data_IF_164938512488
#
_entry.id   IF_164938512488
#
_cell.length_a   1.000
_cell.length_b   1.000
_cell.length_c   1.000
_cell.angle_alpha   90.00
_cell.angle_beta   90.00
_cell.angle_gamma   90.00
#
_symmetry.space_group_name_H-M   'P 1'
#
loop_
_entity.id
_entity.type
_entity.pdbx_description
1 polymer ?
#
# COMPACT_ATOMS: atom_id res chain seq x y z
N UNK A 1 13.39 -44.35 19.08
CA UNK A 1 13.74 -42.82 18.24
C UNK A 1 12.44 -41.64 18.22
N UNK A 2 12.11 -41.00 19.02
CA UNK A 2 11.02 -40.14 18.91
C UNK A 2 10.94 -39.09 17.85
N UNK A 3 10.41 -38.84 16.98
CA UNK A 3 10.31 -38.15 16.21
C UNK A 3 9.47 -37.22 16.93
N UNK A 4 9.70 -35.44 17.25
CA UNK A 4 9.90 -34.24 17.51
C UNK A 4 9.00 -34.02 16.47
N UNK A 5 7.59 -34.06 16.78
CA UNK A 5 6.51 -33.47 16.13
C UNK A 5 6.84 -31.42 17.03
N UNK A 6 7.19 -31.33 15.98
CA UNK A 6 7.24 -29.82 15.98
C UNK A 6 6.18 -28.98 15.36
N UNK A 7 4.97 -29.30 16.63
CA UNK A 7 3.43 -28.79 16.11
C UNK A 7 4.16 -27.45 16.47
N UNK A 8 4.28 -26.31 15.32
CA UNK A 8 4.45 -24.75 15.88
C UNK A 8 2.56 -24.82 15.90
N UNK A 9 2.37 -24.43 16.64
CA UNK A 9 1.13 -23.66 17.31
C UNK A 9 1.08 -22.22 16.47
N UNK A 10 0.64 -22.78 15.19
CA UNK A 10 0.67 -21.32 14.13
C UNK A 10 -0.40 -21.18 14.14
N UNK A 11 -0.88 -19.79 14.84
CA UNK A 11 -1.53 -18.96 15.25
C UNK A 11 -2.07 -18.35 14.12
N UNK A 12 -2.65 -18.43 13.29
CA UNK A 12 -3.37 -17.56 11.76
C UNK A 12 -3.35 -16.24 12.57
N UNK A 13 -2.52 -15.26 12.20
CA UNK A 13 -3.03 -13.87 12.52
C UNK A 13 -4.61 -13.41 11.63
N UNK A 14 -4.95 -14.21 10.83
CA UNK A 14 -6.01 -13.88 10.27
C UNK A 14 -6.47 -15.58 9.83
N UNK A 15 -7.94 -15.79 9.99
CA UNK A 15 -8.56 -17.16 9.71
C UNK A 15 -10.14 -16.68 9.29
N UNK A 16 -10.43 -17.49 8.57
CA UNK A 16 -12.15 -17.14 7.54
C UNK A 16 -12.87 -15.76 7.53
N UNK A 17 -12.15 -15.39 6.29
CA UNK A 17 -12.48 -14.20 5.94
C UNK A 17 -12.79 -14.22 4.20
N UNK A 18 -14.27 -13.76 4.38
CA UNK A 18 -15.05 -13.69 2.94
C UNK A 18 -15.10 -12.37 2.61
N UNK A 19 -14.15 -12.28 1.93
CA UNK A 19 -14.81 -10.96 1.23
C UNK A 19 -14.57 -10.72 -0.52
N UNK A 20 -15.97 -9.80 -0.85
CA UNK A 20 -15.84 -9.80 -2.57
C UNK A 20 -16.30 -8.66 -2.45
N UNK A 21 -15.25 -7.46 -3.47
CA UNK A 21 -15.76 -6.07 -3.43
C UNK A 21 -15.45 -6.19 -5.17
N UNK A 22 -16.50 -5.41 -5.60
CA UNK A 22 -17.16 -5.11 -7.14
C UNK A 22 -16.66 -4.01 -7.67
N UNK A 23 -15.79 -3.89 -9.19
CA UNK A 23 -15.10 -2.88 -9.60
C UNK A 23 -16.39 -1.40 -9.46
N UNK A 24 -15.79 -0.20 -8.72
CA UNK A 24 -16.29 1.09 -8.67
C UNK A 24 -17.38 0.98 -7.20
N UNK A 25 -17.03 -0.13 -6.12
CA UNK A 25 -17.17 -0.07 -4.94
C UNK A 25 -16.33 0.94 -4.16
N UNK A 26 -17.00 1.43 -3.09
CA UNK A 26 -15.95 2.03 -2.03
C UNK A 26 -16.23 1.91 -0.91
N UNK A 27 -14.94 0.78 -0.29
CA UNK A 27 -15.11 -0.04 0.86
C UNK A 27 -14.14 0.08 1.99
N UNK A 28 -14.57 0.19 3.34
CA UNK A 28 -13.73 0.42 4.17
C UNK A 28 -13.50 -0.35 5.07
N UNK A 29 -12.21 -0.57 5.62
CA UNK A 29 -12.22 -1.65 6.77
C UNK A 29 -11.56 -1.06 8.12
N UNK A 30 -12.35 -1.40 8.84
CA UNK A 30 -12.01 -0.80 10.36
C UNK A 30 -11.83 -1.89 11.48
N UNK A 31 -11.27 -1.33 12.54
CA UNK A 31 -11.13 -2.33 13.53
C UNK A 31 -9.93 -1.86 14.43
N UNK A 32 -9.56 -2.75 15.55
CA UNK A 32 -9.04 -1.63 16.57
C UNK A 32 -7.45 -1.65 16.19
N UNK A 33 -6.33 -1.21 16.74
CA UNK A 33 -4.83 -2.12 16.75
C UNK A 33 -4.53 -3.52 17.08
N UNK A 34 -3.55 -3.62 15.91
CA UNK A 34 -3.20 -5.16 16.08
C UNK A 34 -4.25 -5.95 15.18
N UNK A 35 -5.21 -5.38 14.85
CA UNK A 35 -6.56 -6.29 14.25
C UNK A 35 -6.26 -7.24 13.08
N UNK A 36 -5.36 -7.16 12.30
CA UNK A 36 -4.50 -7.27 10.91
C UNK A 36 -5.21 -6.76 9.72
N UNK A 37 -4.91 -5.40 10.00
CA UNK A 37 -5.75 -4.78 8.64
C UNK A 37 -4.35 -4.67 7.76
N UNK A 38 -3.59 -4.21 8.30
CA UNK A 38 -2.13 -4.12 7.18
C UNK A 38 -1.95 -5.54 6.30
N UNK A 39 -2.29 -6.53 7.65
CA UNK A 39 -2.41 -8.20 7.27
C UNK A 39 -3.43 -8.74 5.94
N UNK A 40 -4.35 -8.03 5.80
CA UNK A 40 -5.54 -7.91 5.25
C UNK A 40 -4.85 -7.25 3.48
N UNK A 41 -4.30 -6.12 3.58
CA UNK A 41 -3.61 -5.48 2.84
C UNK A 41 -2.44 -5.94 2.41
N UNK A 42 -1.65 -6.96 2.76
CA UNK A 42 -0.36 -7.56 2.42
C UNK A 42 -0.71 -9.02 1.70
N UNK A 43 -2.25 -9.36 2.28
CA UNK A 43 -2.52 -10.67 1.49
C UNK A 43 -3.05 -9.97 0.00
N UNK A 44 -3.86 -8.76 -0.42
CA UNK A 44 -4.51 -8.84 -1.17
C UNK A 44 -3.20 -8.14 -2.20
N UNK A 45 -1.86 -7.96 -2.16
CA UNK A 45 -0.91 -7.52 -2.46
C UNK A 45 -0.24 -8.69 -3.24
N UNK A 46 -0.47 -10.13 -2.39
CA UNK A 46 0.36 -11.14 -2.74
C UNK A 46 1.18 -11.33 -1.88
N UNK A 47 1.48 -10.31 -0.87
CA UNK A 47 2.56 -11.10 -0.23
C UNK A 47 2.65 -11.87 0.73
N UNK A 48 1.97 -11.97 1.49
CA UNK A 48 1.73 -13.44 2.12
C UNK A 48 1.13 -14.31 1.37
N UNK A 49 1.43 -15.43 2.09
CA UNK A 49 0.81 -16.90 1.39
C UNK A 49 -0.24 -17.63 2.14
N UNK A 50 -1.51 -17.14 1.23
CA UNK A 50 -2.80 -18.37 1.46
C UNK A 50 -2.28 -19.51 2.05
N UNK A 51 -3.07 -19.91 3.47
CA UNK A 51 -2.55 -21.29 3.83
C UNK A 51 -3.46 -22.40 3.45
N UNK A 52 -5.27 -21.89 3.01
CA UNK A 52 -6.31 -22.41 3.22
C UNK A 52 -7.04 -21.05 2.35
N UNK A 53 -8.04 -21.61 1.37
CA UNK A 53 -9.03 -21.01 0.71
C UNK A 53 -8.17 -20.14 -0.69
N UNK A 54 -8.72 -18.76 -0.80
CA UNK A 54 -7.82 -17.92 -2.61
C UNK A 54 -8.21 -16.60 -1.99
N UNK A 55 -6.78 -16.08 -3.09
CA UNK A 55 -7.28 -14.64 -3.12
C UNK A 55 -7.24 -14.10 -4.28
N UNK A 56 -8.14 -13.80 -5.30
CA UNK A 56 -8.20 -13.00 -6.35
C UNK A 56 -7.82 -11.73 -6.09
N UNK A 57 -7.43 -10.76 -7.28
CA UNK A 57 -7.38 -9.96 -7.52
C UNK A 57 -7.21 -9.65 -9.15
N UNK A 58 -7.60 -8.63 -9.32
CA UNK A 58 -7.80 -7.94 -11.00
C UNK A 58 -7.28 -6.80 -11.54
N UNK A 59 -6.57 -7.03 -12.41
CA UNK A 59 -5.56 -5.31 -12.91
C UNK A 59 -4.90 -5.36 -11.81
N UNK A 60 -4.22 -3.66 -12.39
CA UNK A 60 -3.10 -2.95 -11.26
C UNK A 60 -3.09 -2.52 -10.29
N UNK A 61 -2.55 -2.30 -9.33
CA UNK A 61 -2.99 -2.59 -7.94
C UNK A 61 -2.16 -0.81 -7.65
N UNK A 62 -2.86 0.12 -7.03
CA UNK A 62 -1.98 1.11 -6.43
C UNK A 62 -1.80 0.79 -4.88
N UNK A 63 -0.31 1.15 -4.03
CA UNK A 63 -0.84 0.72 -2.45
C UNK A 63 -0.11 2.29 -2.03
N UNK A 64 -0.75 2.83 -1.16
CA UNK A 64 -0.05 3.74 -0.39
C UNK A 64 0.15 3.34 1.42
N UNK A 65 0.99 3.31 1.72
CA UNK A 65 1.61 2.37 2.65
C UNK A 65 1.53 3.34 4.02
N UNK A 66 1.20 2.54 5.54
CA UNK A 66 0.88 3.66 6.32
C UNK A 66 2.34 4.04 7.03
N UNK A 67 3.24 3.59 6.16
CA UNK A 67 5.09 4.30 6.56
C UNK A 67 5.53 4.36 4.70
N UNK A 68 5.53 5.26 4.04
CA UNK A 68 5.89 5.43 2.93
C UNK A 68 7.23 5.04 2.60
N UNK A 69 7.60 4.52 1.41
CA UNK A 69 9.12 4.46 1.26
C UNK A 69 9.57 5.60 0.70
N UNK A 70 10.44 6.37 0.53
CA UNK A 70 10.68 7.44 -0.02
C UNK A 70 12.13 6.92 -0.59
N UNK A 71 12.17 7.62 -1.91
CA UNK A 71 13.53 7.20 -2.71
C UNK A 71 14.24 8.66 -2.64
N UNK A 72 16.13 8.58 -2.47
CA UNK A 72 17.02 9.69 -2.62
C UNK A 72 16.83 10.51 -3.70
N UNK A 73 16.33 11.15 -4.03
CA UNK A 73 16.03 12.28 -5.24
C UNK A 73 15.10 13.16 -4.99
N UNK A 74 14.64 13.95 -6.03
CA UNK A 74 13.96 15.31 -5.74
C UNK A 74 12.73 14.17 -5.19
N UNK A 75 11.92 15.45 -4.78
CA UNK A 75 10.39 15.51 -4.30
C UNK A 75 9.61 15.42 -6.07
N UNK A 76 9.99 15.87 -6.94
CA UNK A 76 8.98 15.19 -8.39
C UNK A 76 9.27 13.72 -8.68
N UNK A 77 10.73 13.10 -8.52
CA UNK A 77 10.97 12.28 -8.85
C UNK A 77 10.70 10.94 -7.81
N UNK A 78 10.08 11.73 -6.59
CA UNK A 78 9.43 10.82 -5.77
C UNK A 78 7.87 10.66 -6.05
N UNK A 79 7.44 11.54 -6.36
CA UNK A 79 5.73 11.69 -6.97
C UNK A 79 5.90 10.97 -8.49
N UNK A 80 6.68 10.64 -9.42
CA UNK A 80 6.65 10.28 -10.65
C UNK A 80 7.03 9.04 -10.65
N UNK A 81 7.93 8.85 -9.30
CA UNK A 81 7.82 6.84 -9.26
C UNK A 81 8.38 6.08 -10.70
N UNK A 82 9.29 6.88 -11.83
CA UNK A 82 9.92 6.58 -12.75
C UNK A 82 8.73 6.51 -13.87
N UNK A 83 7.49 6.97 -13.64
CA UNK A 83 7.13 7.60 -14.62
C UNK A 83 7.52 8.84 -15.67
N UNK A 84 6.83 8.91 -16.81
CA UNK A 84 7.12 9.86 -17.86
C UNK A 84 6.29 11.40 -17.46
N UNK A 85 7.08 12.30 -17.20
CA UNK A 85 6.52 13.52 -17.30
C UNK A 85 5.34 14.14 -17.58
N UNK A 86 4.25 14.20 -17.24
CA UNK A 86 2.75 14.79 -18.37
C UNK A 86 2.66 15.59 -17.40
N UNK A 87 2.24 17.17 -17.61
CA UNK A 87 1.97 18.19 -16.63
C UNK A 87 1.25 18.13 -16.39
N UNK A 88 0.06 18.49 -17.00
CA UNK A 88 -1.17 18.22 -16.95
C UNK A 88 -1.96 17.01 -15.65
N UNK A 89 -1.48 15.60 -15.84
CA UNK A 89 -1.67 15.14 -14.90
C UNK A 89 -0.85 15.53 -13.63
N UNK A 90 0.38 15.71 -13.87
CA UNK A 90 1.47 16.47 -12.53
C UNK A 90 0.53 17.07 -11.78
N UNK A 91 -0.02 18.18 -12.60
CA UNK A 91 -0.70 19.45 -11.60
C UNK A 91 -1.82 18.76 -11.16
N UNK A 92 -2.70 18.12 -11.55
CA UNK A 92 -3.84 17.35 -10.98
C UNK A 92 -3.47 16.83 -10.21
N UNK A 93 -2.50 16.12 -10.15
CA UNK A 93 -2.58 15.19 -8.58
C UNK A 93 -2.15 16.27 -7.31
N UNK A 94 -1.17 17.20 -7.43
CA UNK A 94 -0.51 18.21 -6.92
C UNK A 94 -1.67 18.65 -6.17
N UNK A 95 -2.69 19.10 -7.09
CA UNK A 95 -4.13 20.04 -6.37
C UNK A 95 -4.97 19.06 -5.83
N UNK A 96 -5.40 17.79 -6.74
CA UNK A 96 -5.93 16.89 -5.56
C UNK A 96 -5.45 16.85 -3.75
N UNK A 97 -4.36 16.70 -3.86
CA UNK A 97 -3.13 16.10 -2.67
C UNK A 97 -3.16 17.44 -2.04
N UNK A 98 -3.36 18.45 -2.26
CA UNK A 98 -3.47 20.33 -1.97
C UNK A 98 -1.82 20.83 -2.03
N UNK A 99 -0.38 19.90 -2.14
CA UNK A 99 0.78 19.68 -1.90
C UNK A 99 1.14 21.06 -2.73
N UNK A 100 1.06 22.03 -3.15
CA UNK A 100 1.16 23.25 -3.57
C UNK A 100 1.82 24.47 -2.60
N UNK A 101 1.05 24.21 -1.38
CA UNK A 101 1.97 25.32 -0.24
C UNK A 101 2.60 24.49 0.38
N UNK A 102 3.27 22.89 0.30
CA UNK A 102 3.78 22.29 1.08
C UNK A 102 5.42 22.47 0.19
N UNK A 103 5.28 22.32 -0.99
CA UNK A 103 5.85 22.91 -2.06
C UNK A 103 6.62 24.18 -1.87
N UNK A 104 6.13 24.87 -2.15
CA UNK A 104 6.40 26.61 -1.33
C UNK A 104 7.01 26.50 -0.26
N UNK A 105 6.96 25.97 0.24
CA UNK A 105 7.44 26.13 1.64
C UNK A 105 9.13 25.54 1.49
N UNK A 106 9.44 24.62 0.57
CA UNK A 106 11.03 24.16 0.52
C UNK A 106 11.45 25.05 -0.71
N UNK A 107 12.88 25.52 -0.16
CA UNK A 107 13.96 26.18 -1.48
C UNK A 107 13.60 25.77 -2.58
N UNK A 108 13.80 24.59 -2.90
CA UNK A 108 13.91 24.56 -4.44
C UNK A 108 12.34 23.64 -5.30
N UNK A 109 11.48 23.61 -4.05
CA UNK A 109 10.36 23.53 -4.21
C UNK A 109 10.41 21.78 -4.57
N UNK A 110 9.69 21.65 -5.76
CA UNK A 110 9.44 19.96 -6.00
C UNK A 110 10.93 19.62 -6.66
N UNK A 111 11.96 20.42 -7.04
CA UNK A 111 13.16 20.10 -7.14
C UNK A 111 14.36 19.58 -5.82
N UNK A 112 13.88 19.73 -4.90
CA UNK A 112 13.99 19.65 -3.62
C UNK A 112 14.45 18.54 -3.26
N UNK A 113 16.29 18.25 -3.01
CA UNK A 113 16.47 16.63 -3.05
C UNK A 113 16.13 16.07 -1.17
N UNK A 114 15.66 14.91 -1.01
CA UNK A 114 15.21 14.15 -0.16
C UNK A 114 15.96 12.61 -0.01
#
# INVERSE_FOLDING_TARGET
MSRNDFSCNTSFAMSDLNLEVQPGELVAVVGVVGSGKSMLMMAILRELNCVSGSVHVQGDVAYAAQEPFVLSGTVKDNILFGAEFDEDKYRTVLDACCLWRDLDELVDRDRTLI
#
